data_IF_545569594288
#
_entry.id   IF_545569594288
#
_cell.length_a   1.000
_cell.length_b   1.000
_cell.length_c   1.000
_cell.angle_alpha   90.00
_cell.angle_beta   90.00
_cell.angle_gamma   90.00
#
_symmetry.space_group_name_H-M   'P 1'
#
loop_
_entity.id
_entity.type
_entity.pdbx_description
1 polymer ?
#
# COMPACT_ATOMS: atom_id res chain seq x y z
N UNK A 1 6.27 -20.70 -0.70
CA UNK A 1 5.14 -19.61 -0.46
C UNK A 1 6.79 -18.19 -0.11
N UNK A 2 6.50 -17.49 -1.46
CA UNK A 2 7.34 -16.21 -1.42
C UNK A 2 6.50 -14.71 -0.94
N UNK A 3 6.86 -14.38 -0.12
CA UNK A 3 6.49 -13.38 0.71
C UNK A 3 7.28 -11.76 0.18
N UNK A 4 6.90 -10.67 -0.44
CA UNK A 4 7.80 -9.43 -0.87
C UNK A 4 6.69 -8.93 0.35
N UNK A 5 7.79 -7.73 0.89
CA UNK A 5 7.39 -7.20 2.21
C UNK A 5 7.73 -5.63 1.43
N UNK A 6 7.28 -4.53 2.13
CA UNK A 6 7.51 -3.11 1.92
C UNK A 6 7.10 -2.74 2.91
N UNK A 7 7.39 -1.52 3.64
CA UNK A 7 6.84 -0.46 4.48
C UNK A 7 7.85 0.94 4.70
N UNK A 8 7.33 1.95 5.09
CA UNK A 8 7.73 3.05 5.59
C UNK A 8 8.28 3.39 3.77
N UNK A 9 7.27 3.77 3.15
CA UNK A 9 7.56 4.05 1.98
C UNK A 9 7.35 5.31 1.45
N UNK A 10 6.38 6.37 2.38
CA UNK A 10 6.02 7.37 2.21
C UNK A 10 5.97 8.28 1.03
N UNK A 11 5.48 7.26 0.15
CA UNK A 11 5.29 8.09 -1.14
C UNK A 11 4.32 9.51 -1.39
N UNK A 12 3.62 9.68 -0.44
CA UNK A 12 3.09 11.39 -0.36
C UNK A 12 4.23 12.21 -0.97
N UNK A 13 5.35 11.65 -0.28
CA UNK A 13 6.21 12.90 -0.46
C UNK A 13 6.68 13.23 -1.93
N UNK A 14 6.84 12.18 -2.92
CA UNK A 14 6.90 11.86 -4.10
C UNK A 14 5.65 12.35 -5.24
N UNK A 15 4.56 11.58 -4.63
CA UNK A 15 3.39 11.85 -5.35
C UNK A 15 3.20 13.27 -6.49
N UNK A 16 3.33 14.44 -6.19
CA UNK A 16 3.42 15.63 -7.09
C UNK A 16 4.18 15.03 -8.06
N UNK A 17 4.87 14.84 -7.87
CA UNK A 17 6.63 14.80 -9.23
C UNK A 17 5.66 13.40 -9.87
N UNK A 18 5.72 12.39 -9.09
CA UNK A 18 5.54 10.95 -9.61
C UNK A 18 4.55 10.21 -9.04
N UNK A 19 3.05 10.46 -9.60
CA UNK A 19 1.59 9.87 -9.22
C UNK A 19 1.77 8.66 -8.60
N UNK A 20 2.32 7.79 -10.20
CA UNK A 20 2.53 6.58 -10.72
C UNK A 20 3.44 5.51 -9.43
N UNK A 21 4.47 5.91 -8.85
CA UNK A 21 5.79 5.73 -8.33
C UNK A 21 5.04 4.95 -7.46
N UNK A 22 5.50 3.89 -6.90
CA UNK A 22 5.22 2.36 -6.18
C UNK A 22 6.58 2.26 -5.05
N UNK A 23 7.51 2.45 -5.57
CA UNK A 23 8.94 2.32 -4.92
C UNK A 23 9.13 0.71 -4.83
N UNK A 24 8.03 0.12 -5.36
CA UNK A 24 8.24 -1.58 -5.11
C UNK A 24 7.72 -2.03 -6.86
N UNK A 25 8.51 -2.92 -7.37
CA UNK A 25 7.96 -3.37 -8.89
C UNK A 25 7.04 -4.89 -7.93
N UNK A 26 6.76 -5.37 -9.12
CA UNK A 26 6.07 -7.05 -8.89
C UNK A 26 6.87 -7.51 -8.92
N UNK A 27 7.01 -9.15 -8.13
CA UNK A 27 8.07 -9.85 -7.79
C UNK A 27 7.26 -11.51 -8.56
N UNK A 28 7.81 -12.19 -8.66
CA UNK A 28 7.05 -13.98 -8.03
C UNK A 28 6.68 -14.18 -6.88
N UNK A 29 6.31 -13.52 -5.92
CA UNK A 29 6.04 -13.52 -4.54
C UNK A 29 4.39 -14.00 -5.12
N UNK A 30 3.90 -14.72 -4.03
CA UNK A 30 2.83 -15.24 -3.81
C UNK A 30 1.63 -14.15 -2.87
N UNK A 31 2.29 -12.96 -2.21
CA UNK A 31 1.52 -12.03 -1.73
C UNK A 31 2.65 -10.99 -1.57
N UNK A 32 1.68 -9.54 -1.52
CA UNK A 32 2.59 -8.69 -0.69
C UNK A 32 1.93 -7.96 0.30
N UNK A 33 2.84 -7.54 1.26
CA UNK A 33 2.56 -7.33 2.52
C UNK A 33 3.14 -5.92 2.77
N UNK A 34 2.24 -4.79 2.94
CA UNK A 34 2.30 -3.44 2.83
C UNK A 34 2.14 -2.97 4.43
N UNK A 35 3.57 -3.04 5.11
CA UNK A 35 3.31 -2.72 6.71
C UNK A 35 3.32 -1.47 6.96
N UNK A 36 2.59 -0.55 7.03
CA UNK A 36 2.41 1.06 7.67
C UNK A 36 3.61 1.94 6.62
N UNK A 37 2.62 3.31 7.11
CA UNK A 37 3.46 4.11 6.40
C UNK A 37 3.82 4.52 4.82
N UNK A 38 2.95 3.84 3.94
CA UNK A 38 3.32 3.44 2.69
C UNK A 38 2.63 4.79 2.03
N UNK A 39 1.54 5.22 2.08
CA UNK A 39 1.08 6.36 1.29
C UNK A 39 0.00 7.45 2.36
N UNK A 40 -0.36 8.37 2.49
CA UNK A 40 -1.35 8.81 3.19
C UNK A 40 -2.86 8.18 2.51
N UNK A 41 -3.78 8.70 3.45
CA UNK A 41 -5.17 7.57 3.34
C UNK A 41 -5.16 6.71 2.82
N UNK A 42 -6.38 6.70 1.62
CA UNK A 42 -6.59 5.52 0.45
C UNK A 42 -5.58 5.56 -0.69
N UNK A 43 -4.37 6.42 -0.48
CA UNK A 43 -3.55 6.04 -1.39
C UNK A 43 -2.60 5.24 -1.96
N UNK A 44 -2.32 4.13 -0.48
CA UNK A 44 -1.86 3.00 -0.78
C UNK A 44 -3.04 1.95 -1.60
N UNK A 45 -4.39 2.19 -1.10
CA UNK A 45 -5.27 1.11 -1.92
C UNK A 45 -5.48 1.34 -3.38
N UNK A 46 -5.34 2.80 -3.65
CA UNK A 46 -4.97 3.15 -5.27
C UNK A 46 -4.05 2.65 -6.26
N UNK A 47 -3.07 2.67 -5.20
CA UNK A 47 -1.60 2.23 -6.11
C UNK A 47 -1.50 0.81 -6.15
N UNK A 48 -1.81 0.70 -5.00
CA UNK A 48 -1.45 -1.36 -5.16
C UNK A 48 -2.58 -2.41 -5.17
N UNK A 49 -4.09 -1.57 -5.62
CA UNK A 49 -5.61 -2.20 -5.62
C UNK A 49 -5.42 -3.33 -7.02
N UNK A 50 -4.61 -3.19 -7.93
CA UNK A 50 -4.31 -4.05 -9.07
C UNK A 50 -2.72 -4.73 -9.03
N UNK A 51 -2.51 -4.88 -7.73
CA UNK A 51 -1.16 -5.78 -7.80
C UNK A 51 -1.41 -6.94 -8.23
N UNK A 52 -0.68 -7.44 -9.25
CA UNK A 52 -0.55 -9.36 -9.84
C UNK A 52 -0.70 -10.21 -8.86
N UNK A 53 -0.77 -9.49 -7.01
CA UNK A 53 -0.96 -10.97 -6.39
C UNK A 53 -2.00 -10.28 -4.86
N UNK A 54 -2.14 -11.04 -4.35
CA UNK A 54 -2.64 -10.33 -2.46
C UNK A 54 -1.83 -9.62 -2.63
N UNK A 55 -2.23 -8.50 -1.89
CA UNK A 55 -1.56 -7.14 -1.08
C UNK A 55 -2.93 -7.43 0.28
N UNK A 56 -1.61 -7.88 1.34
CA UNK A 56 -2.03 -7.13 3.14
C UNK A 56 -1.48 -6.46 2.66
N UNK A 57 -2.20 -4.88 3.48
CA UNK A 57 -2.36 -3.54 3.37
C UNK A 57 -2.30 -3.71 5.27
N UNK A 58 -1.57 -2.92 6.13
CA UNK A 58 -1.06 -2.58 7.11
C UNK A 58 -1.75 -1.29 7.71
N UNK A 59 -2.11 -0.53 7.68
CA UNK A 59 -1.85 1.30 8.31
C UNK A 59 -1.23 1.28 9.35
N UNK A 60 -0.17 2.12 8.77
CA UNK A 60 0.26 3.14 9.83
C UNK A 60 -0.13 4.38 10.96
N UNK A 61 0.75 4.88 10.88
CA UNK A 61 0.43 5.85 11.98
C UNK A 61 0.31 7.10 10.79
N UNK A 62 0.54 7.38 9.62
CA UNK A 62 0.81 8.23 8.89
C UNK A 62 -0.55 8.10 7.81
N UNK A 63 -0.98 7.11 7.62
CA UNK A 63 -2.03 6.65 7.18
C UNK A 63 -3.69 7.52 7.76
N UNK A 64 -3.96 8.28 9.05
CA UNK A 64 -4.34 8.42 9.84
C UNK A 64 -4.80 10.54 9.66
N UNK A 65 -3.41 10.29 9.32
CA UNK A 65 -2.94 12.25 8.75
C UNK A 65 -3.87 12.79 7.64
N UNK A 66 -4.85 13.81 8.01
CA UNK A 66 -5.81 14.61 7.43
C UNK A 66 -6.81 13.93 6.79
N UNK A 67 -7.41 12.32 6.87
CA UNK A 67 -8.88 11.88 6.64
C UNK A 67 -8.63 10.87 8.00
N UNK A 68 -10.22 10.84 8.77
CA UNK A 68 -10.13 9.60 8.94
C UNK A 68 -10.54 8.10 8.33
N UNK A 69 -9.29 7.14 8.59
CA UNK A 69 -9.41 6.11 8.33
C UNK A 69 -10.38 5.47 9.11
N UNK A 70 -11.56 5.26 8.69
CA UNK A 70 -12.81 4.68 9.92
C UNK A 70 -11.93 2.89 10.05
N UNK A 71 -11.45 3.18 11.60
CA UNK A 71 -10.94 2.00 12.65
C UNK A 71 -10.95 1.11 11.08
N UNK A 72 -9.37 0.26 11.67
CA UNK A 72 -9.51 -0.97 11.37
C UNK A 72 -9.96 -2.17 10.37
N UNK A 73 -9.58 -0.92 9.11
CA UNK A 73 -9.71 -2.46 7.80
C UNK A 73 -8.75 -3.03 7.17
N UNK A 74 -8.02 -4.34 7.82
CA UNK A 74 -6.94 -5.11 6.94
C UNK A 74 -7.97 -5.56 5.72
N UNK A 75 -7.43 -4.94 4.47
CA UNK A 75 -8.11 -5.18 3.28
C UNK A 75 -7.38 -6.15 2.46
N UNK A 76 -8.03 -6.96 1.98
CA UNK A 76 -7.59 -8.00 1.27
C UNK A 76 -8.12 -7.25 -0.71
N UNK A 77 -7.40 -6.63 -1.11
CA UNK A 77 -7.39 -6.23 -2.37
C UNK A 77 -7.57 -7.50 -3.45
N UNK A 78 -8.79 -8.11 -3.88
CA UNK A 78 -8.68 -9.52 -4.42
C UNK A 78 -8.75 -8.57 -5.92
N UNK A 79 -8.59 -9.04 -6.97
CA UNK A 79 -7.96 -9.04 -8.48
C UNK A 79 -9.95 -9.33 -8.69
N UNK A 80 -10.62 -8.92 -9.42
CA UNK A 80 -11.77 -9.14 -10.06
C UNK A 80 -11.60 -9.67 -11.13
#
# INVERSE_FOLDING_TARGET
>A
MRIQIASDLHLEHLEWRFPSFRGVEPTDADILVLAGDIANGIRALQLFGNWPCPVIYVPGNHEYYGSSLYQGTSRICRNG
#
